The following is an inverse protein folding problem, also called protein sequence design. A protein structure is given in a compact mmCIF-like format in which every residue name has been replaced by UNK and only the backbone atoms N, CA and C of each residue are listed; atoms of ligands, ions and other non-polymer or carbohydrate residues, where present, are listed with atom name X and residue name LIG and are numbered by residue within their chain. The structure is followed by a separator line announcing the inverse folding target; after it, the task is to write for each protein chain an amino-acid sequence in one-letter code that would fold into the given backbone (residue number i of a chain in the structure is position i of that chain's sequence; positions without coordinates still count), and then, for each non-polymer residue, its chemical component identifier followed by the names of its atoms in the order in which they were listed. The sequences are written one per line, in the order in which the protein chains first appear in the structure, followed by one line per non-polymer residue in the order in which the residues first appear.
data_IF_253350421304
#
_entry.id   IF_253350421304
#
_cell.length_a   1.000
_cell.length_b   1.000
_cell.length_c   1.000
_cell.angle_alpha   90.00
_cell.angle_beta   90.00
_cell.angle_gamma   90.00
#
_symmetry.space_group_name_H-M   'P 1'
#
loop_
_entity.id
_entity.type
_entity.pdbx_description
1 polymer ?
#
# COMPACT_ATOMS: atom_id res chain seq x y z
N UNK A 1 12.81 39.10 25.68
CA UNK A 1 11.86 38.13 25.19
C UNK A 1 11.76 36.76 25.95
N UNK A 2 10.60 36.51 26.91
CA UNK A 2 10.55 35.19 27.65
C UNK A 2 10.15 34.12 26.37
N UNK A 3 11.42 33.17 25.81
CA UNK A 3 11.14 31.91 25.25
C UNK A 3 10.42 30.90 26.79
N UNK A 4 9.54 31.28 26.62
CA UNK A 4 8.72 30.24 28.03
C UNK A 4 8.61 28.60 26.19
N UNK A 5 9.71 27.38 27.03
CA UNK A 5 9.04 26.53 26.45
C UNK A 5 8.21 25.66 26.93
N UNK A 6 7.36 25.60 25.73
CA UNK A 6 6.42 24.36 26.26
C UNK A 6 6.80 23.23 26.14
N UNK A 7 6.49 22.63 27.08
CA UNK A 7 6.89 20.82 26.79
C UNK A 7 6.12 20.15 25.75
N UNK A 8 6.74 19.51 25.35
CA UNK A 8 6.09 18.72 24.36
C UNK A 8 4.75 17.62 24.93
N UNK A 9 4.10 17.66 24.64
CA UNK A 9 3.19 16.88 24.97
C UNK A 9 2.86 15.38 23.93
N UNK A 10 3.09 14.85 24.66
CA UNK A 10 2.80 13.39 23.48
C UNK A 10 0.98 13.67 23.06
N UNK A 11 0.65 13.51 21.42
CA UNK A 11 -0.44 12.90 22.26
C UNK A 11 -1.14 11.98 21.96
N UNK A 12 -2.32 11.85 22.28
CA UNK A 12 -2.94 10.87 22.18
C UNK A 12 -3.02 10.07 21.23
N UNK A 13 -2.71 8.41 20.85
CA UNK A 13 -3.03 7.76 20.32
C UNK A 13 -4.28 7.02 19.86
N UNK A 14 -5.38 7.46 18.97
CA UNK A 14 -6.64 6.68 18.63
C UNK A 14 -6.34 5.63 18.00
N UNK A 15 -6.80 4.62 18.22
CA UNK A 15 -7.11 3.03 17.68
C UNK A 15 -8.02 2.87 17.09
N UNK A 16 -8.10 2.54 16.22
CA UNK A 16 -9.44 2.21 15.43
C UNK A 16 -10.22 3.02 14.66
N UNK A 17 -9.57 4.06 15.01
CA UNK A 17 -10.81 5.24 14.55
C UNK A 17 -11.10 5.19 12.99
N UNK A 18 -10.29 4.73 12.13
CA UNK A 18 -10.78 4.85 10.70
C UNK A 18 -10.99 3.33 10.15
N UNK A 19 -10.88 2.55 11.18
CA UNK A 19 -11.55 1.17 10.73
C UNK A 19 -10.65 0.40 9.20
N UNK A 20 -9.75 0.88 9.49
CA UNK A 20 -8.42 0.21 8.19
C UNK A 20 -7.87 -0.29 9.35
N UNK A 21 -7.54 -1.74 8.06
CA UNK A 21 -6.09 -2.97 8.74
C UNK A 21 -7.11 -3.64 8.41
N UNK A 22 -6.22 -5.02 9.08
CA UNK A 22 -6.68 -6.03 8.86
C UNK A 22 -5.46 -7.36 8.79
N UNK A 23 -5.54 -8.44 9.04
CA UNK A 23 -4.39 -9.62 9.04
C UNK A 23 -5.46 -10.38 7.57
N UNK A 24 -3.79 -11.22 7.34
CA UNK A 24 -3.45 -12.24 6.09
C UNK A 24 -3.76 -13.56 6.64
N UNK A 25 -4.14 -14.76 5.76
CA UNK A 25 -3.97 -15.87 6.38
C UNK A 25 -2.96 -16.64 7.40
N UNK A 26 -1.46 -15.67 7.41
CA UNK A 26 -0.58 -15.92 8.02
C UNK A 26 -0.59 -15.48 9.47
N UNK A 27 -1.77 -14.63 9.90
CA UNK A 27 -1.47 -13.75 10.83
C UNK A 27 -1.09 -12.57 11.02
N UNK A 28 -0.70 -12.18 9.93
CA UNK A 28 0.39 -10.95 9.79
C UNK A 28 -0.71 -9.37 10.06
N UNK A 29 -0.77 -8.82 11.02
CA UNK A 29 -1.23 -7.33 10.67
C UNK A 29 -0.79 -6.52 10.13
N UNK A 30 -1.18 -5.59 9.94
CA UNK A 30 -1.23 -4.37 9.61
C UNK A 30 -2.59 -3.25 10.04
N UNK A 31 -2.29 -2.36 10.46
CA UNK A 31 -3.38 -1.27 11.17
C UNK A 31 -3.41 0.37 10.97
N UNK A 32 -3.85 0.86 11.00
CA UNK A 32 -4.01 2.67 11.04
C UNK A 32 -4.34 3.09 12.76
N UNK A 33 -3.58 3.52 13.28
CA UNK A 33 -3.68 4.87 14.46
C UNK A 33 -3.89 5.97 13.85
N UNK A 34 -3.98 7.13 14.87
CA UNK A 34 -4.08 8.32 14.54
C UNK A 34 -2.72 9.00 13.95
N UNK A 35 -1.80 8.49 14.37
CA UNK A 35 -0.39 9.26 13.72
C UNK A 35 0.51 8.51 12.80
N UNK A 36 -0.10 6.94 12.82
CA UNK A 36 1.17 6.06 12.08
C UNK A 36 0.58 5.16 11.68
N UNK A 37 0.98 4.34 10.83
CA UNK A 37 0.97 2.94 10.24
C UNK A 37 1.63 1.64 11.60
N UNK A 38 0.78 0.56 11.48
CA UNK A 38 1.29 -0.51 12.33
C UNK A 38 1.54 -1.52 11.42
N UNK A 39 2.36 -2.78 12.22
CA UNK A 39 2.75 -3.82 11.34
C UNK A 39 3.08 -4.37 12.58
N UNK A 40 2.29 -5.72 13.02
CA UNK A 40 2.62 -6.29 14.53
C UNK A 40 2.43 -5.71 15.49
N UNK A 41 1.27 -4.71 15.40
CA UNK A 41 1.51 -4.36 16.83
C UNK A 41 2.93 -2.78 17.01
N UNK A 42 3.31 -3.16 16.13
CA UNK A 42 4.56 -1.80 16.03
C UNK A 42 4.46 -0.67 14.94
N UNK A 43 4.23 0.60 15.12
CA UNK A 43 5.04 1.85 14.29
C UNK A 43 5.90 0.91 13.26
N UNK A 44 5.26 1.30 11.60
CA UNK A 44 6.01 1.01 10.64
C UNK A 44 5.99 2.04 9.86
N UNK A 45 7.08 2.38 9.03
CA UNK A 45 7.10 3.21 7.97
C UNK A 45 7.56 2.55 6.64
N UNK A 46 6.17 2.05 5.48
CA UNK A 46 6.61 1.31 4.56
C UNK A 46 7.16 2.28 3.47
N UNK A 47 8.36 1.46 2.53
CA UNK A 47 8.81 2.30 1.49
C UNK A 47 8.11 1.61 0.09
N UNK A 48 7.41 3.06 0.06
CA UNK A 48 6.07 2.35 -1.56
C UNK A 48 6.88 3.11 -2.87
N UNK A 49 6.92 2.27 -3.74
CA UNK A 49 7.29 2.18 -4.82
C UNK A 49 6.15 2.17 -5.96
N UNK A 50 6.00 3.09 -7.19
CA UNK A 50 4.94 2.21 -8.28
C UNK A 50 5.27 1.61 -9.50
N UNK A 51 4.20 0.55 -9.33
CA UNK A 51 4.34 -0.22 -10.15
C UNK A 51 3.16 -0.23 -11.39
N UNK A 52 3.39 -0.32 -12.64
CA UNK A 52 2.37 0.27 -13.64
C UNK A 52 2.48 -0.82 -14.40
N UNK A 53 1.57 -2.24 -14.12
CA UNK A 53 1.43 -3.45 -14.74
C UNK A 53 1.11 -3.37 -16.32
N UNK A 54 0.45 -2.37 -16.49
CA UNK A 54 -0.09 -1.99 -18.30
C UNK A 54 1.10 -2.06 -19.05
N UNK A 55 2.38 -0.75 -18.27
CA UNK A 55 3.63 -0.67 -18.85
C UNK A 55 4.24 -2.04 -19.29
N UNK A 56 4.26 -3.13 -18.78
CA UNK A 56 5.57 -4.30 -19.07
C UNK A 56 4.52 -5.27 -19.23
N UNK A 57 5.80 -6.20 -20.01
CA UNK A 57 4.42 -7.88 -20.31
C UNK A 57 4.29 -8.37 -19.33
N UNK A 58 3.09 -9.17 -18.91
CA UNK A 58 2.65 -10.18 -18.09
C UNK A 58 3.45 -10.65 -17.38
N UNK A 59 4.32 -11.62 -18.49
CA UNK A 59 5.48 -12.34 -18.15
C UNK A 59 6.77 -11.68 -17.24
N UNK A 60 6.48 -10.74 -17.06
CA UNK A 60 7.98 -9.68 -16.38
C UNK A 60 7.24 -9.20 -14.96
N UNK A 61 6.07 -9.09 -14.83
CA UNK A 61 5.79 -8.56 -13.35
C UNK A 61 6.07 -8.83 -12.22
N UNK A 62 6.70 -10.97 -12.18
CA UNK A 62 7.23 -10.63 -11.05
C UNK A 62 8.38 -10.88 -10.91
N UNK A 63 9.71 -10.55 -12.00
CA UNK A 63 10.58 -10.37 -11.66
C UNK A 63 11.20 -9.13 -11.90
N UNK A 64 10.27 -8.00 -12.29
CA UNK A 64 10.03 -6.59 -12.02
C UNK A 64 9.90 -6.19 -10.67
N UNK A 65 9.04 -6.88 -9.98
CA UNK A 65 8.32 -7.01 -8.37
C UNK A 65 9.21 -7.25 -7.67
N UNK A 66 10.08 -8.38 -8.10
CA UNK A 66 11.39 -9.10 -7.00
C UNK A 66 12.40 -8.43 -6.75
N UNK A 67 12.84 -7.40 -8.60
CA UNK A 67 14.23 -6.38 -8.42
C UNK A 67 13.76 -5.10 -7.60
N UNK A 68 11.97 -4.79 -7.48
CA UNK A 68 11.84 -3.54 -6.38
C UNK A 68 11.88 -4.10 -4.69
N UNK A 69 11.50 -5.06 -4.53
CA UNK A 69 11.82 -5.80 -3.55
C UNK A 69 13.16 -5.75 -2.79
N UNK A 70 14.01 -6.27 -3.96
CA UNK A 70 15.51 -6.52 -3.44
C UNK A 70 16.24 -5.02 -3.16
N UNK A 71 15.16 -3.97 -3.76
CA UNK A 71 15.53 -2.81 -3.61
C UNK A 71 15.18 -1.69 -2.52
N UNK A 72 14.53 -3.12 -1.52
CA UNK A 72 13.95 -2.45 -0.28
C UNK A 72 12.67 -1.62 -0.59
N UNK A 73 11.18 -1.84 -1.36
CA UNK A 73 10.33 -2.11 -1.70
C UNK A 73 9.57 -2.36 -1.05
N UNK A 74 8.49 -2.27 -0.26
CA UNK A 74 7.79 -3.25 0.91
C UNK A 74 6.13 -3.07 0.51
N UNK A 75 5.82 -1.75 -0.35
CA UNK A 75 4.29 -1.59 -0.64
C UNK A 75 4.53 -1.18 -2.21
N UNK A 76 3.44 -1.94 -3.06
CA UNK A 76 3.85 -1.57 -4.34
C UNK A 76 2.50 -0.95 -4.66
N UNK A 77 2.03 0.42 -5.32
CA UNK A 77 0.61 1.10 -6.15
C UNK A 77 0.94 0.93 -7.17
N UNK A 78 -0.58 0.43 -7.90
CA UNK A 78 -0.27 0.68 -9.30
C UNK A 78 -2.22 1.72 -9.53
N UNK A 79 -1.73 2.24 -10.63
CA UNK A 79 -3.66 2.56 -11.06
C UNK A 79 -3.68 1.35 -11.80
N UNK A 80 -4.81 1.34 -11.80
CA UNK A 80 -5.96 0.17 -12.48
C UNK A 80 -6.66 0.68 -13.26
N UNK A 81 -6.23 1.51 -15.11
CA UNK A 81 -6.72 2.04 -15.91
C UNK A 81 -8.53 1.57 -16.53
N UNK A 82 -8.94 2.27 -15.98
CA UNK A 82 -10.47 1.67 -16.59
C UNK A 82 -10.70 1.28 -18.35
N UNK A 83 -9.95 2.07 -18.70
CA UNK A 83 -9.76 1.62 -20.34
C UNK A 83 -9.39 0.38 -20.83
N UNK A 84 -8.76 0.02 -19.99
CA UNK A 84 -7.98 -1.54 -20.30
C UNK A 84 -8.52 -2.38 -19.73
N UNK A 85 -9.71 -2.37 -18.45
CA UNK A 85 -10.31 -3.56 -18.41
C UNK A 85 -12.06 -3.47 -18.59
N UNK A 86 -12.40 -2.36 -19.46
CA UNK A 86 -13.81 -1.97 -19.74
C UNK A 86 -13.68 -0.93 -21.16
N UNK A 87 -12.94 -1.69 -21.90
CA UNK A 87 -13.09 -0.94 -23.33
C UNK A 87 -14.72 -1.03 -23.98
N UNK A 88 -15.66 -1.83 -23.73
CA UNK A 88 -17.23 -2.01 -23.75
C UNK A 88 -17.71 -1.91 -22.64
N UNK A 89 -18.91 -1.09 -22.64
CA UNK A 89 -19.21 -1.01 -21.21
C UNK A 89 -20.23 -1.88 -20.94
N UNK A 90 -20.14 -2.37 -19.54
CA UNK A 90 -20.55 -3.51 -19.02
C UNK A 90 -19.63 -4.64 -19.68
N UNK A 91 -18.56 -4.39 -20.23
CA UNK A 91 -17.80 -5.76 -20.38
C UNK A 91 -16.26 -5.80 -20.21
N UNK A 92 -16.39 -6.81 -18.68
CA UNK A 92 -14.93 -6.56 -18.30
C UNK A 92 -14.13 -7.47 -18.49
N UNK A 93 -12.63 -7.52 -18.85
CA UNK A 93 -11.64 -8.21 -19.26
C UNK A 93 -10.30 -7.84 -17.88
N UNK A 94 -10.17 -9.07 -17.43
CA UNK A 94 -9.28 -9.25 -16.49
C UNK A 94 -8.50 -10.67 -16.76
N UNK A 95 -8.39 -10.83 -18.06
CA UNK A 95 -7.75 -12.27 -18.55
C UNK A 95 -6.21 -11.65 -19.55
N UNK A 96 -5.02 -12.47 -19.25
CA UNK A 96 -4.00 -12.11 -20.61
C UNK A 96 -3.36 -11.18 -19.58
N UNK A 97 -2.65 -10.24 -20.31
CA UNK A 97 -2.43 -9.10 -19.88
C UNK A 97 -2.93 -8.07 -18.95
N UNK A 98 -4.33 -8.51 -18.70
CA UNK A 98 -5.11 -7.89 -17.70
C UNK A 98 -5.53 -8.38 -16.72
N UNK A 99 -4.81 -9.77 -16.33
CA UNK A 99 -5.13 -10.44 -15.49
C UNK A 99 -4.92 -10.35 -14.08
N UNK A 100 -4.77 -9.55 -12.98
CA UNK A 100 -4.37 -8.72 -11.79
C UNK A 100 -4.91 -9.70 -10.42
N UNK A 101 -5.17 -10.79 -10.79
CA UNK A 101 -5.43 -11.84 -9.73
C UNK A 101 -3.92 -13.04 -9.48
#
# INVERSE_FOLDING_TARGET
MNNTFKPYVTPVVLQNHLHLGGKNAKGDSLAVNSLYLERQGRPWIGIMGEFHYFRYAREDWKTELLKMKAGGIELVATYVPWLCHEEEEGVFDFEGQNDLR
#
